data_IF_884581968066
#
_entry.id   IF_884581968066
#
_cell.length_a   1.000
_cell.length_b   1.000
_cell.length_c   1.000
_cell.angle_alpha   90.00
_cell.angle_beta   90.00
_cell.angle_gamma   90.00
#
_symmetry.space_group_name_H-M   'P 1'
#
loop_
_entity.id
_entity.type
_entity.pdbx_description
1 polymer ?
#
# COMPACT_ATOMS: atom_id res chain seq x y z
N UNK A 1 22.47 -5.34 12.38
CA UNK A 1 21.70 -6.42 11.69
C UNK A 1 22.57 -7.90 11.14
N UNK A 2 23.82 -7.46 10.96
CA UNK A 2 25.06 -8.38 10.50
C UNK A 2 25.59 -8.06 9.04
N UNK A 3 24.60 -7.04 8.52
CA UNK A 3 24.90 -6.45 6.84
C UNK A 3 25.84 -5.78 6.98
N UNK A 4 27.02 -6.55 6.09
CA UNK A 4 28.31 -5.14 6.29
C UNK A 4 28.30 -4.54 4.78
N UNK A 5 27.88 -5.43 4.14
CA UNK A 5 28.20 -4.73 2.60
C UNK A 5 27.09 -3.53 2.68
N UNK A 6 26.58 -2.98 3.39
CA UNK A 6 25.93 -1.47 3.30
C UNK A 6 27.05 -0.26 3.66
N UNK A 7 28.07 -0.68 2.79
CA UNK A 7 29.32 -0.11 3.24
C UNK A 7 29.37 1.61 2.12
N UNK A 8 28.38 1.73 1.29
CA UNK A 8 28.32 3.37 0.93
C UNK A 8 27.03 4.11 1.32
N UNK A 9 27.14 4.67 1.96
CA UNK A 9 25.61 5.39 2.07
C UNK A 9 25.70 6.34 1.11
N UNK A 10 26.47 6.69 0.91
CA UNK A 10 26.03 8.01 -0.17
C UNK A 10 25.24 7.23 -1.78
N UNK A 11 25.57 6.16 -1.95
CA UNK A 11 25.13 5.73 -2.76
C UNK A 11 23.94 5.05 -2.81
N UNK A 12 23.11 4.76 -1.74
CA UNK A 12 21.92 4.48 -1.46
C UNK A 12 20.84 5.45 -1.38
N UNK A 13 19.87 5.39 -2.10
CA UNK A 13 18.48 5.99 -2.19
C UNK A 13 17.44 5.93 -1.95
N UNK A 14 16.23 6.38 -2.25
CA UNK A 14 14.94 5.67 -1.83
C UNK A 14 15.30 4.14 -2.21
N UNK A 15 15.20 3.74 -3.36
CA UNK A 15 15.86 2.32 -4.25
C UNK A 15 15.91 1.54 -3.11
N UNK A 16 16.99 1.86 -1.74
CA UNK A 16 17.27 0.67 -1.31
C UNK A 16 16.15 0.10 -0.22
N UNK A 17 14.74 0.37 -0.24
CA UNK A 17 13.35 -0.15 0.61
C UNK A 17 13.32 -1.45 -0.76
N UNK A 18 13.72 -1.19 -1.94
CA UNK A 18 13.24 -2.01 -2.46
C UNK A 18 14.34 -2.93 -3.23
N UNK A 19 15.50 -2.90 -2.06
CA UNK A 19 16.80 -4.09 -2.30
C UNK A 19 17.92 -3.55 -3.23
N UNK A 20 17.69 -1.97 -3.56
CA UNK A 20 18.83 -1.17 -4.28
C UNK A 20 20.23 -1.41 -3.79
N UNK A 21 20.55 -2.57 -2.54
CA UNK A 21 21.71 -2.65 -1.98
C UNK A 21 22.05 -3.81 -2.31
N UNK A 22 23.15 -4.36 -2.61
CA UNK A 22 23.77 -5.51 -2.43
C UNK A 22 24.10 -6.18 -1.36
N UNK A 23 23.71 -7.81 -1.37
CA UNK A 23 24.27 -8.65 0.54
C UNK A 23 24.79 -9.54 -0.12
N UNK A 24 25.60 -10.34 0.77
CA UNK A 24 25.97 -11.47 0.99
C UNK A 24 24.49 -12.46 1.34
N UNK A 25 24.36 -13.50 1.03
CA UNK A 25 23.33 -14.38 0.89
C UNK A 25 23.31 -14.86 2.68
N UNK A 26 24.17 -15.20 3.09
CA UNK A 26 24.74 -15.28 4.88
C UNK A 26 24.56 -14.45 5.69
N UNK A 27 24.60 -13.29 5.17
CA UNK A 27 24.37 -11.84 5.92
C UNK A 27 22.75 -11.82 5.91
N UNK A 28 21.89 -12.04 5.26
CA UNK A 28 21.12 -11.41 4.83
C UNK A 28 20.14 -12.90 5.70
N UNK A 29 20.88 -14.09 5.67
CA UNK A 29 20.37 -15.50 6.86
C UNK A 29 20.46 -14.77 8.20
N UNK A 30 21.65 -14.12 8.14
CA UNK A 30 21.77 -13.67 9.48
C UNK A 30 20.90 -12.52 10.51
N UNK A 31 20.65 -11.51 8.91
CA UNK A 31 19.78 -10.85 9.79
C UNK A 31 18.41 -10.74 9.91
N UNK A 32 17.40 -12.16 9.13
CA UNK A 32 16.65 -12.56 9.44
C UNK A 32 16.79 -13.53 10.35
N UNK A 33 17.75 -14.16 11.00
CA UNK A 33 18.16 -14.72 12.20
C UNK A 33 17.43 -13.88 13.52
N UNK A 34 17.35 -12.85 13.29
CA UNK A 34 17.30 -11.46 14.73
C UNK A 34 15.87 -11.71 15.20
N UNK A 35 14.88 -11.88 13.69
CA UNK A 35 13.26 -11.95 13.79
C UNK A 35 13.18 -13.50 14.58
N UNK A 36 13.65 -14.35 13.82
CA UNK A 36 13.11 -15.73 14.73
C UNK A 36 13.81 -16.24 16.28
N UNK A 37 15.32 -14.97 16.43
CA UNK A 37 15.89 -14.95 17.92
C UNK A 37 15.18 -13.90 18.63
N UNK A 38 13.85 -13.46 18.78
CA UNK A 38 13.56 -12.63 19.54
C UNK A 38 14.47 -11.38 19.27
N UNK A 39 14.79 -10.51 18.43
CA UNK A 39 15.95 -9.16 18.36
C UNK A 39 17.26 -9.74 18.54
N UNK A 40 17.98 -10.88 18.91
CA UNK A 40 19.15 -11.08 18.93
C UNK A 40 20.10 -11.38 17.86
N UNK A 41 20.75 -10.89 17.68
CA UNK A 41 21.77 -11.07 16.33
C UNK A 41 22.47 -11.60 16.75
N UNK A 42 22.92 -12.92 16.16
CA UNK A 42 24.77 -13.86 16.21
C UNK A 42 25.16 -13.88 15.05
N UNK A 43 26.36 -13.37 15.30
CA UNK A 43 27.28 -13.95 13.96
C UNK A 43 27.29 -15.63 13.54
N UNK A 44 26.98 -15.84 12.47
CA UNK A 44 27.01 -16.89 11.47
C UNK A 44 29.07 -17.38 11.99
N UNK A 45 28.51 -18.79 12.92
CA UNK A 45 29.71 -19.32 12.78
C UNK A 45 29.47 -21.23 12.58
N UNK A 46 30.50 -21.21 11.49
CA UNK A 46 30.32 -22.74 10.83
C UNK A 46 31.52 -24.17 11.40
N UNK A 47 32.62 -23.01 12.28
CA UNK A 47 33.45 -23.89 13.39
C UNK A 47 33.35 -24.13 14.76
N UNK A 48 32.85 -25.33 15.18
CA UNK A 48 32.18 -25.29 16.70
C UNK A 48 33.37 -25.91 17.71
N UNK A 49 34.34 -26.90 17.00
CA UNK A 49 35.26 -27.11 17.62
C UNK A 49 36.69 -27.82 17.08
N UNK A 50 37.82 -27.37 17.18
CA UNK A 50 38.89 -27.86 16.62
C UNK A 50 39.99 -28.99 17.54
N UNK A 51 40.07 -30.16 17.29
CA UNK A 51 41.30 -30.76 18.23
C UNK A 51 42.28 -31.01 17.39
N UNK A 52 43.56 -31.17 18.24
CA UNK A 52 44.76 -32.08 17.53
C UNK A 52 44.75 -33.23 17.76
N UNK A 53 45.51 -33.85 17.08
CA UNK A 53 45.74 -35.47 16.90
C UNK A 53 45.81 -36.16 17.95
N UNK A 54 46.14 -35.90 19.20
CA UNK A 54 46.02 -36.14 20.62
C UNK A 54 44.17 -36.26 21.55
N UNK A 55 43.39 -35.38 20.73
CA UNK A 55 42.46 -34.59 21.25
C UNK A 55 41.95 -33.50 21.76
N UNK A 56 43.70 -32.91 22.29
CA UNK A 56 43.22 -31.78 23.02
C UNK A 56 42.24 -30.41 22.36
N UNK A 57 41.38 -29.82 22.76
CA UNK A 57 40.76 -28.76 22.43
C UNK A 57 41.65 -27.47 22.42
N UNK A 58 41.23 -27.00 20.34
CA UNK A 58 42.69 -25.75 19.91
C UNK A 58 41.47 -24.87 19.81
N UNK A 59 40.38 -25.19 19.87
CA UNK A 59 39.41 -24.05 19.78
C UNK A 59 38.12 -24.38 19.47
N UNK A 60 37.03 -23.69 20.66
CA UNK A 60 35.53 -23.97 20.76
C UNK A 60 34.77 -23.10 20.92
N UNK A 61 33.59 -22.88 19.87
CA UNK A 61 33.29 -21.49 19.99
C UNK A 61 32.40 -21.81 21.57
N UNK A 62 32.17 -20.70 21.60
CA UNK A 62 31.00 -20.58 23.14
C UNK A 62 30.13 -18.93 22.51
N UNK A 63 28.87 -19.65 22.82
CA UNK A 63 27.81 -18.30 22.51
C UNK A 63 28.01 -17.58 23.52
N UNK A 64 28.30 -16.21 23.06
CA UNK A 64 28.54 -14.57 23.44
C UNK A 64 27.37 -14.58 24.02
N UNK A 65 26.05 -14.84 23.75
CA UNK A 65 24.81 -14.06 23.84
C UNK A 65 24.36 -13.10 22.47
N UNK A 66 25.35 -13.08 21.76
CA UNK A 66 24.57 -12.31 20.79
C UNK A 66 24.36 -10.90 21.11
N UNK A 67 24.56 -10.15 20.04
CA UNK A 67 23.83 -8.29 20.30
C UNK A 67 22.26 -8.38 20.26
N UNK A 68 21.82 -7.64 21.08
CA UNK A 68 20.28 -7.11 20.77
C UNK A 68 20.37 -6.27 19.56
N UNK A 69 19.67 -6.64 18.24
CA UNK A 69 19.95 -5.35 17.47
C UNK A 69 17.99 -5.14 17.05
N UNK A 70 17.15 -5.58 17.83
CA UNK A 70 15.94 -5.13 17.91
C UNK A 70 15.09 -5.51 19.10
N UNK A 71 14.12 -5.01 19.83
CA UNK A 71 13.25 -5.34 20.42
C UNK A 71 12.61 -6.22 20.42
N UNK A 72 12.22 -7.47 21.56
CA UNK A 72 11.79 -8.41 21.13
C UNK A 72 9.80 -7.84 20.83
N UNK A 73 9.46 -6.98 20.48
CA UNK A 73 7.81 -6.63 20.45
C UNK A 73 8.05 -5.99 19.00
N UNK A 74 9.58 -5.32 18.48
CA UNK A 74 9.48 -5.16 17.34
C UNK A 74 9.18 -6.79 15.99
N UNK A 75 10.56 -7.68 16.91
CA UNK A 75 10.88 -8.67 16.11
C UNK A 75 9.87 -9.78 15.77
N UNK A 76 9.08 -9.88 17.01
CA UNK A 76 7.54 -10.44 17.35
C UNK A 76 6.57 -9.77 16.40
N UNK A 77 6.20 -8.64 15.70
CA UNK A 77 5.61 -8.02 14.81
C UNK A 77 6.02 -8.36 13.86
N UNK A 78 7.02 -8.25 13.21
CA UNK A 78 7.63 -8.76 11.69
C UNK A 78 7.49 -9.95 11.64
N UNK A 79 7.42 -10.88 12.55
CA UNK A 79 7.48 -12.36 12.63
C UNK A 79 5.74 -12.65 12.45
N UNK A 80 4.91 -11.86 12.74
CA UNK A 80 3.31 -12.14 12.92
C UNK A 80 2.97 -11.76 11.20
N UNK A 81 3.57 -10.54 10.72
CA UNK A 81 3.24 -9.98 9.72
C UNK A 81 3.77 -11.12 8.68
N UNK A 82 4.81 -11.64 8.76
CA UNK A 82 5.70 -12.49 7.80
C UNK A 82 5.00 -13.93 8.04
N UNK A 83 4.58 -14.53 9.04
CA UNK A 83 3.73 -15.76 8.80
C UNK A 83 2.52 -16.06 8.44
N UNK A 84 1.63 -14.46 8.55
CA UNK A 84 0.21 -14.37 7.82
C UNK A 84 0.35 -14.90 6.44
N UNK A 85 -0.07 -15.97 5.99
CA UNK A 85 -1.39 -16.07 4.75
C UNK A 85 -1.89 -15.47 4.14
N UNK A 86 -2.86 -14.71 5.10
CA UNK A 86 -3.83 -13.74 4.79
C UNK A 86 -3.54 -12.67 4.23
N UNK A 87 -2.41 -12.37 4.97
CA UNK A 87 -1.52 -10.75 4.62
C UNK A 87 -1.00 -10.85 2.84
N UNK A 88 -0.43 -12.23 2.75
CA UNK A 88 -0.42 -12.66 1.38
C UNK A 88 -1.03 -13.00 -0.15
N UNK A 89 -2.16 -12.91 0.84
CA UNK A 89 -2.89 -14.02 -0.40
C UNK A 89 -3.12 -13.32 -1.58
N UNK A 90 -3.41 -11.96 -1.36
CA UNK A 90 -3.83 -10.92 -2.15
C UNK A 90 -2.71 -11.12 -3.80
N UNK A 91 -1.29 -11.55 -3.24
CA UNK A 91 -0.18 -11.45 -4.14
C UNK A 91 0.18 -12.74 -5.03
N UNK A 92 -0.36 -13.57 -3.36
CA UNK A 92 0.17 -15.66 -4.27
C UNK A 92 -0.55 -16.59 -4.25
N UNK A 93 -1.87 -16.29 -3.60
CA UNK A 93 -3.02 -17.00 -3.14
C UNK A 93 -2.73 -17.74 -1.86
N UNK A 94 -4.08 -17.63 -1.05
CA UNK A 94 -4.08 -18.91 -0.02
C UNK A 94 -3.10 -20.14 -0.01
N UNK A 95 -2.51 -20.68 0.96
CA UNK A 95 -1.82 -21.62 0.59
C UNK A 95 -0.42 -21.99 -0.35
N UNK A 96 -0.02 -20.61 -0.69
CA UNK A 96 0.87 -20.69 -1.48
C UNK A 96 2.54 -21.47 -1.15
N UNK A 97 3.11 -21.59 -2.15
CA UNK A 97 4.46 -22.05 -1.74
C UNK A 97 5.14 -21.63 -0.29
N UNK A 98 4.89 -20.31 -0.07
CA UNK A 98 5.57 -19.56 1.43
C UNK A 98 4.80 -20.22 2.70
N UNK A 99 3.45 -20.64 2.50
CA UNK A 99 2.84 -21.57 3.45
C UNK A 99 3.48 -22.79 3.63
N UNK A 100 3.38 -23.18 5.21
CA UNK A 100 3.41 -24.56 5.35
C UNK A 100 2.48 -25.58 6.48
N UNK A 101 1.80 -26.00 5.98
CA UNK A 101 0.69 -26.73 6.41
C UNK A 101 0.63 -26.86 8.31
N UNK A 102 0.33 -26.52 9.12
CA UNK A 102 0.49 -27.30 10.29
C UNK A 102 1.23 -26.13 11.47
N UNK A 103 1.87 -25.90 10.73
CA UNK A 103 3.82 -25.06 11.38
C UNK A 103 3.71 -23.31 11.27
N UNK A 104 3.53 -22.72 11.68
CA UNK A 104 3.60 -20.84 11.57
C UNK A 104 5.58 -20.46 11.09
N UNK A 105 5.61 -20.83 9.99
CA UNK A 105 6.22 -20.13 9.35
C UNK A 105 6.41 -18.68 8.78
N UNK A 106 7.27 -17.69 8.84
CA UNK A 106 7.51 -16.58 8.29
C UNK A 106 8.12 -16.93 7.01
N UNK A 107 7.76 -15.94 6.11
CA UNK A 107 8.77 -16.26 4.82
C UNK A 107 8.59 -14.87 4.04
N UNK A 108 9.45 -14.29 3.28
CA UNK A 108 9.57 -13.30 2.81
C UNK A 108 10.41 -13.25 1.01
N UNK A 109 9.51 -12.99 -0.12
CA UNK A 109 10.56 -13.27 -1.59
C UNK A 109 11.15 -11.89 -1.51
N UNK A 110 11.80 -12.04 -2.55
CA UNK A 110 12.76 -10.73 -3.21
C UNK A 110 12.79 -11.04 -5.04
N UNK A 111 12.84 -10.21 -5.61
CA UNK A 111 13.16 -10.17 -6.89
C UNK A 111 13.26 -8.89 -7.48
N UNK A 112 15.02 -9.09 -8.22
CA UNK A 112 15.42 -7.80 -8.84
C UNK A 112 14.17 -7.26 -9.47
N UNK A 113 13.80 -6.28 -9.87
CA UNK A 113 13.41 -5.91 -11.01
C UNK A 113 13.66 -5.87 -12.78
N UNK A 114 15.20 -6.27 -12.87
CA UNK A 114 15.65 -6.67 -14.11
C UNK A 114 15.82 -8.39 -13.98
N UNK A 115 15.29 -9.36 -12.83
CA UNK A 115 14.96 -9.97 -12.90
C UNK A 115 16.05 -11.42 -12.71
N UNK A 116 17.67 -10.39 -12.25
CA UNK A 116 18.98 -11.24 -12.18
C UNK A 116 18.94 -12.38 -11.32
N UNK A 117 18.19 -11.60 -9.75
CA UNK A 117 18.12 -12.30 -8.68
C UNK A 117 16.47 -12.42 -8.26
N UNK A 118 16.76 -13.60 -7.27
CA UNK A 118 15.30 -14.12 -6.66
C UNK A 118 15.62 -14.52 -5.76
N UNK A 119 15.05 -14.57 -4.77
CA UNK A 119 15.07 -14.86 -2.99
C UNK A 119 14.04 -15.89 -2.31
N UNK A 120 13.82 -16.52 -1.62
CA UNK A 120 12.92 -16.63 -0.91
C UNK A 120 13.77 -17.04 0.39
N UNK A 121 13.08 -16.53 1.61
CA UNK A 121 14.24 -16.36 2.66
C UNK A 121 12.81 -16.62 3.93
N UNK A 122 12.95 -17.64 4.94
CA UNK A 122 12.08 -17.96 5.62
C UNK A 122 12.54 -18.48 6.97
N UNK A 123 11.76 -18.56 7.89
CA UNK A 123 12.26 -18.66 9.25
C UNK A 123 10.89 -19.63 10.50
N UNK A 124 11.46 -20.17 11.26
CA UNK A 124 10.77 -20.22 12.89
C UNK A 124 11.61 -20.06 13.54
N UNK A 125 11.23 -20.05 14.97
CA UNK A 125 11.91 -19.52 15.92
C UNK A 125 13.20 -20.47 16.16
N UNK A 126 13.40 -21.57 15.65
CA UNK A 126 14.27 -22.62 15.72
C UNK A 126 15.54 -22.61 14.58
N UNK A 127 14.78 -21.95 12.90
CA UNK A 127 16.09 -22.33 11.87
C UNK A 127 15.29 -21.22 11.03
N UNK A 128 16.46 -20.14 10.07
CA UNK A 128 16.40 -19.68 8.78
C UNK A 128 17.09 -20.49 8.05
N UNK A 129 16.24 -20.16 6.75
CA UNK A 129 16.73 -20.52 5.53
C UNK A 129 16.46 -19.82 4.74
N UNK A 130 17.51 -19.16 3.98
CA UNK A 130 17.88 -18.40 2.89
C UNK A 130 18.33 -18.59 1.87
N UNK A 131 17.35 -18.92 0.54
CA UNK A 131 17.80 -19.25 -0.93
C UNK A 131 17.81 -17.93 -1.77
N UNK A 132 18.77 -18.25 -2.53
CA UNK A 132 18.71 -17.73 -4.16
C UNK A 132 19.07 -18.45 -5.19
N UNK A 133 18.25 -18.12 -6.12
CA UNK A 133 18.20 -18.30 -7.72
C UNK A 133 18.87 -17.25 -8.51
N UNK A 134 19.95 -17.28 -9.21
CA UNK A 134 20.20 -16.34 -10.62
C UNK A 134 21.12 -17.34 -11.38
N UNK A 135 21.76 -16.52 -11.91
CA UNK A 135 22.59 -16.60 -13.38
C UNK A 135 24.16 -16.41 -12.77
N UNK A 136 24.75 -17.45 -12.44
CA UNK A 136 26.87 -16.50 -11.85
C UNK A 136 27.36 -16.03 -13.01
N UNK A 137 26.62 -15.42 -14.57
CA UNK A 137 26.92 -14.37 -15.04
C UNK A 137 26.61 -12.70 -14.99
N UNK A 138 25.82 -12.83 -13.84
CA UNK A 138 24.54 -11.89 -13.79
C UNK A 138 23.96 -11.60 -15.19
N UNK A 139 23.61 -12.48 -15.54
CA UNK A 139 22.59 -12.32 -16.73
C UNK A 139 20.91 -12.55 -16.15
N UNK A 140 20.10 -11.46 -16.80
CA UNK A 140 18.83 -11.82 -16.59
C UNK A 140 18.05 -13.19 -16.57
N UNK A 141 17.27 -14.12 -15.81
CA UNK A 141 16.43 -15.23 -15.93
C UNK A 141 15.37 -14.59 -16.46
N UNK A 142 14.67 -15.34 -17.54
CA UNK A 142 13.74 -15.43 -17.47
C UNK A 142 12.39 -14.52 -17.10
N UNK A 143 11.88 -13.58 -18.17
CA UNK A 143 11.03 -12.64 -17.15
C UNK A 143 9.24 -12.75 -17.02
N UNK A 144 9.50 -14.34 -17.72
CA UNK A 144 7.99 -14.27 -17.81
C UNK A 144 7.93 -15.48 -16.58
N UNK A 145 8.93 -16.04 -16.56
CA UNK A 145 9.30 -17.37 -15.18
C UNK A 145 9.50 -16.62 -14.49
N UNK A 146 10.74 -15.69 -13.66
CA UNK A 146 11.07 -15.31 -12.76
C UNK A 146 10.15 -14.73 -11.84
N UNK A 147 9.80 -14.71 -10.85
CA UNK A 147 8.63 -14.48 -9.72
C UNK A 147 9.14 -14.88 -8.40
N UNK A 148 8.03 -13.99 -7.55
CA UNK A 148 8.25 -14.32 -6.14
C UNK A 148 8.02 -15.88 -5.49
N UNK A 149 7.05 -16.05 -6.52
CA UNK A 149 6.47 -17.77 -6.03
C UNK A 149 7.44 -18.95 -6.71
N UNK A 150 8.18 -18.47 -7.90
CA UNK A 150 8.76 -19.33 -8.53
C UNK A 150 10.59 -19.75 -7.99
N UNK A 151 11.53 -19.93 -9.10
CA UNK A 151 12.70 -19.79 -8.65
C UNK A 151 13.17 -20.48 -7.03
N UNK A 152 13.24 -19.68 -6.49
CA UNK A 152 13.76 -19.38 -5.35
C UNK A 152 12.78 -20.29 -3.81
N UNK A 153 11.58 -19.89 -4.12
CA UNK A 153 10.45 -20.63 -3.31
C UNK A 153 10.27 -21.97 -3.30
N UNK A 154 10.15 -22.64 -4.58
CA UNK A 154 9.92 -23.98 -4.14
C UNK A 154 11.38 -24.85 -3.61
N UNK A 155 12.30 -24.43 -3.89
CA UNK A 155 13.90 -24.84 -2.99
C UNK A 155 13.19 -24.80 -1.74
N UNK A 156 13.15 -23.32 -1.25
CA UNK A 156 12.89 -22.94 0.23
C UNK A 156 11.91 -23.87 0.86
N UNK A 157 10.46 -24.32 0.33
CA UNK A 157 9.52 -24.81 0.74
C UNK A 157 10.11 -26.22 0.96
N UNK A 158 10.34 -27.20 -0.09
CA UNK A 158 11.29 -28.59 0.13
C UNK A 158 11.95 -28.40 0.97
N UNK A 159 12.78 -27.48 1.22
CA UNK A 159 13.65 -27.42 2.22
C UNK A 159 13.25 -27.49 4.20
N UNK A 160 12.36 -26.39 3.67
CA UNK A 160 11.48 -26.03 5.08
C UNK A 160 10.98 -27.40 5.72
N UNK A 161 9.86 -27.75 4.88
CA UNK A 161 9.31 -28.83 5.09
C UNK A 161 9.76 -30.23 5.49
N UNK A 162 10.83 -30.45 4.94
CA UNK A 162 11.65 -31.72 5.01
C UNK A 162 12.60 -31.25 6.53
N UNK A 163 13.01 -29.97 6.62
CA UNK A 163 13.70 -29.52 7.82
C UNK A 163 12.42 -30.00 9.42
N UNK A 164 11.31 -29.48 9.22
CA UNK A 164 10.25 -29.42 10.27
C UNK A 164 9.69 -31.05 10.28
N UNK A 165 9.50 -31.98 9.27
CA UNK A 165 9.49 -33.34 9.47
C UNK A 165 10.63 -34.30 9.92
N UNK A 166 11.61 -33.88 9.83
CA UNK A 166 13.11 -34.47 10.77
C UNK A 166 13.00 -33.73 12.42
N UNK A 167 12.87 -32.57 11.98
CA UNK A 167 12.69 -31.83 13.77
C UNK A 167 11.61 -32.61 14.34
N UNK A 168 10.87 -32.84 14.15
CA UNK A 168 9.18 -33.58 15.13
C UNK A 168 9.49 -34.99 15.08
N UNK A 169 10.12 -35.79 13.96
CA UNK A 169 10.19 -37.22 13.87
C UNK A 169 11.48 -37.35 15.28
N UNK A 170 12.21 -36.70 15.54
CA UNK A 170 13.05 -36.86 17.03
C UNK A 170 12.34 -36.99 17.97
N UNK A 171 11.40 -36.17 18.29
CA UNK A 171 10.65 -36.31 19.49
C UNK A 171 9.08 -35.62 18.72
N UNK A 172 8.03 -37.17 19.13
CA UNK A 172 6.89 -35.94 18.61
C UNK A 172 5.76 -35.57 19.41
N UNK A 173 6.29 -35.31 20.64
CA UNK A 173 5.93 -34.75 22.09
C UNK A 173 6.04 -33.70 21.42
N UNK A 174 7.34 -33.05 21.18
CA UNK A 174 7.51 -31.38 20.88
C UNK A 174 6.80 -31.21 20.48
N UNK A 175 6.06 -29.36 21.19
CA UNK A 175 5.34 -28.68 20.49
C UNK A 175 5.51 -27.98 19.43
N UNK A 176 4.57 -27.61 18.40
CA UNK A 176 4.80 -26.68 17.52
C UNK A 176 5.37 -25.33 17.47
N UNK A 177 6.26 -25.25 17.03
CA UNK A 177 7.02 -24.01 16.70
C UNK A 177 5.86 -22.65 16.38
N UNK A 178 6.05 -21.78 17.60
CA UNK A 178 5.00 -20.55 17.04
C UNK A 178 6.04 -19.31 17.50
N UNK A 179 5.76 -18.27 17.24
CA UNK A 179 5.96 -16.77 17.60
C UNK A 179 5.17 -16.62 18.74
N UNK A 180 5.71 -16.35 19.87
CA UNK A 180 4.92 -16.00 21.03
C UNK A 180 5.27 -15.00 21.36
N UNK A 181 3.62 -14.06 21.27
CA UNK A 181 3.72 -12.47 21.54
C UNK A 181 4.48 -11.91 23.31
N UNK A 182 5.49 -11.51 23.27
CA UNK A 182 6.39 -10.86 24.22
C UNK A 182 5.48 -9.92 25.03
N UNK A 183 5.45 -9.73 26.38
CA UNK A 183 5.26 -9.00 27.54
C UNK A 183 5.44 -7.61 26.15
N UNK A 184 4.58 -5.98 26.74
CA UNK A 184 4.14 -4.83 26.02
C UNK A 184 4.31 -5.23 24.62
N UNK A 185 3.68 -6.00 24.00
CA UNK A 185 2.61 -5.62 23.19
C UNK A 185 1.18 -6.07 23.48
N UNK A 186 0.04 -5.44 22.40
CA UNK A 186 -1.43 -5.85 22.90
C UNK A 186 -2.36 -5.74 21.09
N UNK A 187 -3.39 -6.33 21.25
CA UNK A 187 -4.14 -6.88 20.04
C UNK A 187 -5.14 -5.60 20.45
N UNK A 188 -5.77 -4.97 19.30
CA UNK A 188 -6.38 -3.86 19.00
C UNK A 188 -7.25 -4.09 17.86
N UNK A 189 -8.61 -3.68 17.72
CA UNK A 189 -9.33 -3.72 16.81
C UNK A 189 -9.63 -2.67 16.10
N UNK A 190 -8.60 -2.53 15.00
CA UNK A 190 -8.84 -1.07 13.72
C UNK A 190 -9.80 -0.92 13.15
N UNK A 191 -9.79 -0.17 11.96
CA UNK A 191 -10.60 0.30 11.21
C UNK A 191 -9.40 -0.39 9.97
N UNK A 192 -10.24 -1.66 9.00
CA UNK A 192 -9.71 -1.87 8.09
C UNK A 192 -9.22 -0.91 6.98
N UNK A 193 -9.67 -0.10 7.01
CA UNK A 193 -9.45 0.40 5.36
C UNK A 193 -8.17 1.59 5.95
N UNK A 194 -8.35 2.14 7.36
CA UNK A 194 -7.24 2.92 7.58
C UNK A 194 -6.42 3.16 8.45
N UNK A 195 -6.39 1.64 9.31
CA UNK A 195 -5.64 1.23 10.16
C UNK A 195 -6.32 2.04 11.01
N UNK A 196 -6.59 2.96 11.85
CA UNK A 196 -6.75 4.24 12.72
C UNK A 196 -8.15 3.51 13.53
N UNK A 197 -8.46 3.66 14.43
CA UNK A 197 -9.62 3.62 15.86
C UNK A 197 -10.34 2.94 14.83
N UNK A 198 -12.03 2.22 15.47
CA UNK A 198 -13.10 1.59 14.72
C UNK A 198 -13.90 3.16 14.02
N UNK A 199 -14.66 3.34 13.41
CA UNK A 199 -14.93 4.15 12.57
C UNK A 199 -16.62 3.69 12.54
N UNK A 200 -17.90 3.67 13.07
CA UNK A 200 -19.08 3.30 13.15
C UNK A 200 -19.54 1.39 12.35
N UNK A 201 -19.81 1.29 11.67
CA UNK A 201 -19.99 -0.28 11.06
C UNK A 201 -18.63 -0.65 9.87
N UNK A 202 -18.26 0.38 10.15
CA UNK A 202 -17.29 0.18 8.59
C UNK A 202 -16.50 -1.86 9.32
N UNK A 203 -15.68 -2.07 8.17
CA UNK A 203 -15.24 -2.91 8.29
C UNK A 203 -14.06 -2.92 9.12
N UNK A 204 -13.81 -4.37 9.96
CA UNK A 204 -12.35 -4.02 11.12
C UNK A 204 -12.12 -4.88 10.97
N UNK A 205 -10.26 -5.25 11.64
CA UNK A 205 -9.59 -6.53 11.80
C UNK A 205 -8.87 -6.23 13.11
N UNK A 206 -8.14 -7.24 13.62
CA UNK A 206 -7.50 -7.17 14.52
C UNK A 206 -5.94 -6.94 14.75
N UNK A 207 -5.16 -5.96 14.65
CA UNK A 207 -3.62 -6.16 14.66
C UNK A 207 -2.90 -5.96 16.09
N UNK A 208 -1.68 -6.41 15.86
CA UNK A 208 -0.88 -5.96 17.24
C UNK A 208 0.02 -4.67 17.49
N UNK A 209 -0.14 -4.07 18.63
CA UNK A 209 0.37 -2.94 18.70
C UNK A 209 1.63 -3.13 19.77
N UNK A 210 2.74 -2.59 19.14
CA UNK A 210 3.95 -2.29 20.56
C UNK A 210 2.93 -0.68 21.58
N UNK A 211 3.19 -1.19 22.91
CA UNK A 211 2.35 -0.28 23.96
C UNK A 211 3.44 1.08 23.81
N UNK A 212 1.76 1.91 23.32
CA UNK A 212 1.97 3.19 22.88
C UNK A 212 2.33 3.59 21.90
N UNK A 213 2.53 2.82 20.99
CA UNK A 213 2.28 2.92 19.35
C UNK A 213 0.92 2.75 18.94
N UNK A 214 -0.54 1.97 19.55
CA UNK A 214 -1.80 2.37 18.57
C UNK A 214 -2.12 3.60 18.75
N UNK A 215 -3.02 3.47 17.25
CA UNK A 215 -3.79 4.07 17.15
C UNK A 215 -4.37 4.95 18.04
N UNK A 216 -4.86 6.29 18.20
CA UNK A 216 -5.65 7.14 19.06
C UNK A 216 -6.55 7.76 18.95
N UNK A 217 -7.02 8.02 17.44
CA UNK A 217 -7.81 8.59 16.61
C UNK A 217 -8.88 7.62 15.73
N UNK A 218 -9.88 8.39 15.65
CA UNK A 218 -10.63 7.70 14.22
C UNK A 218 -9.75 8.60 13.05
N UNK A 219 -9.46 7.97 11.95
CA UNK A 219 -9.23 8.69 10.76
C UNK A 219 -10.28 10.14 10.46
N UNK A 220 -9.48 10.89 9.85
CA UNK A 220 -10.11 12.22 9.24
C UNK A 220 -10.42 11.79 7.95
N UNK A 221 -10.34 10.05 7.19
CA UNK A 221 -10.80 10.33 6.04
C UNK A 221 -12.29 9.67 5.91
N UNK A 222 -13.06 9.69 6.86
CA UNK A 222 -14.13 9.45 7.27
C UNK A 222 -15.14 10.93 7.19
N UNK A 223 -15.63 10.70 6.80
CA UNK A 223 -16.75 12.52 6.63
C UNK A 223 -18.08 12.69 6.76
N UNK A 224 -18.63 13.01 7.63
CA UNK A 224 -20.12 13.49 7.22
C UNK A 224 -20.59 14.48 6.61
N UNK A 225 -21.29 14.52 5.56
CA UNK A 225 -21.70 15.87 4.72
C UNK A 225 -23.26 16.08 4.80
N UNK A 226 -24.24 17.23 5.09
CA UNK A 226 -25.39 17.31 4.87
C UNK A 226 -24.82 17.48 3.50
N UNK A 227 -25.77 17.24 2.48
CA UNK A 227 -25.89 17.42 1.26
C UNK A 227 -27.15 17.58 0.21
N UNK A 228 -27.22 18.47 -0.21
CA UNK A 228 -28.42 18.67 -1.42
C UNK A 228 -29.03 17.16 -2.21
N UNK A 229 -30.31 17.24 -1.67
CA UNK A 229 -30.96 15.83 -2.39
C UNK A 229 -31.25 15.68 -4.08
N UNK A 230 -31.26 16.96 -4.15
CA UNK A 230 -31.00 16.96 -6.20
C UNK A 230 -30.11 17.15 -6.71
N UNK A 231 -29.10 17.38 -6.35
CA UNK A 231 -27.77 17.65 -6.47
C UNK A 231 -26.60 17.23 -6.45
N UNK A 232 -26.77 16.56 -5.01
CA UNK A 232 -25.56 16.14 -4.07
C UNK A 232 -24.38 16.39 -3.87
N UNK A 233 -24.86 18.16 -4.24
CA UNK A 233 -23.32 19.22 -3.49
C UNK A 233 -23.60 19.40 -2.01
N UNK A 234 -23.09 19.62 -1.71
CA UNK A 234 -23.06 20.30 0.13
C UNK A 234 -24.72 21.21 0.30
N UNK A 235 -25.07 21.32 1.21
CA UNK A 235 -26.14 21.45 1.17
C UNK A 235 -26.26 23.29 1.45
N UNK A 236 -26.47 24.12 0.76
CA UNK A 236 -26.86 25.56 0.97
C UNK A 236 -27.75 25.65 1.54
N UNK A 237 -28.05 26.89 2.11
CA UNK A 237 -29.08 27.59 2.92
C UNK A 237 -30.82 27.53 2.09
N UNK A 238 -31.07 27.40 0.90
CA UNK A 238 -31.79 27.30 0.61
C UNK A 238 -32.34 25.75 -0.04
N UNK A 239 -31.71 24.94 0.25
CA UNK A 239 -31.35 23.39 0.46
C UNK A 239 -32.32 22.86 1.78
N UNK A 240 -31.60 23.64 2.68
CA UNK A 240 -31.90 23.40 4.18
C UNK A 240 -33.62 23.92 4.08
N UNK A 241 -33.82 25.40 3.82
CA UNK A 241 -35.19 25.67 4.09
C UNK A 241 -35.96 24.69 3.35
N UNK A 242 -35.75 24.40 2.21
CA UNK A 242 -36.76 23.84 1.14
C UNK A 242 -37.16 22.18 1.72
N UNK A 243 -36.54 21.61 2.81
CA UNK A 243 -36.07 20.37 3.58
C UNK A 243 -35.88 19.01 1.98
N UNK A 244 -34.99 19.66 1.45
CA UNK A 244 -34.34 19.15 0.53
C UNK A 244 -32.32 18.60 0.81
N UNK A 245 -32.23 18.50 2.06
CA UNK A 245 -30.91 18.12 2.53
C UNK A 245 -31.06 16.25 2.48
N UNK A 246 -30.03 15.55 2.47
CA UNK A 246 -29.49 14.62 3.59
C UNK A 246 -28.42 14.33 3.91
N UNK A 247 -27.91 13.84 5.24
CA UNK A 247 -27.16 13.37 5.46
C UNK A 247 -26.14 12.42 4.84
N UNK A 248 -24.97 12.57 4.70
CA UNK A 248 -24.48 11.31 3.74
C UNK A 248 -23.31 11.27 4.67
N UNK A 249 -22.48 9.71 4.56
CA UNK A 249 -21.14 9.64 4.53
C UNK A 249 -20.34 9.31 3.80
N UNK A 250 -19.16 9.93 3.49
CA UNK A 250 -18.28 9.98 2.45
C UNK A 250 -16.35 9.50 3.37
N UNK A 251 -16.04 8.95 2.40
CA UNK A 251 -14.68 8.39 2.44
C UNK A 251 -13.67 9.57 1.46
N UNK A 252 -12.83 10.36 1.91
CA UNK A 252 -11.83 11.09 1.25
C UNK A 252 -10.37 10.17 1.90
N UNK A 253 -9.80 9.60 1.02
CA UNK A 253 -8.62 8.96 0.85
C UNK A 253 -7.59 10.15 0.83
N UNK A 254 -6.72 10.45 1.71
CA UNK A 254 -5.87 11.51 1.48
C UNK A 254 -4.20 10.60 1.46
N UNK A 255 -3.68 11.29 0.85
CA UNK A 255 -2.30 10.84 1.34
C UNK A 255 -1.59 11.75 2.08
N UNK A 256 -0.51 10.70 2.44
CA UNK A 256 0.74 10.86 3.76
C UNK A 256 0.96 12.33 3.68
N UNK A 257 1.52 12.73 2.11
CA UNK A 257 2.51 13.70 1.73
C UNK A 257 1.36 14.45 0.39
N UNK A 258 1.29 15.62 0.46
CA UNK A 258 0.44 16.03 -0.61
C UNK A 258 0.83 16.19 -2.16
N UNK A 259 1.75 15.79 -2.00
CA UNK A 259 2.81 15.77 -3.50
C UNK A 259 2.12 14.39 -3.92
N UNK A 260 1.74 13.27 -3.13
CA UNK A 260 1.47 12.35 -3.72
C UNK A 260 0.05 12.15 -4.14
N UNK A 261 -0.69 13.03 -3.50
CA UNK A 261 -2.54 13.20 -3.47
C UNK A 261 -3.16 12.85 -5.00
N UNK A 262 -2.32 13.70 -6.54
CA UNK A 262 -3.03 13.17 -7.45
C UNK A 262 -2.51 11.67 -8.14
N UNK A 263 -1.61 11.18 -7.68
CA UNK A 263 -1.21 9.63 -7.55
C UNK A 263 -2.52 8.92 -6.68
N UNK A 264 -2.75 9.22 -5.25
CA UNK A 264 -3.60 8.49 -4.66
C UNK A 264 -4.84 8.80 -5.41
N UNK A 265 -5.77 9.88 -5.38
CA UNK A 265 -6.79 10.25 -6.03
C UNK A 265 -6.72 10.02 -7.34
N UNK A 266 -6.09 9.43 -8.66
CA UNK A 266 -5.78 8.28 -9.57
C UNK A 266 -6.19 6.87 -9.76
N UNK A 267 -5.46 6.75 -8.27
CA UNK A 267 -5.77 5.09 -8.23
C UNK A 267 -7.55 4.81 -7.48
N UNK A 268 -7.53 6.14 -6.38
CA UNK A 268 -8.95 6.19 -6.03
C UNK A 268 -10.53 5.97 -7.11
N UNK A 269 -9.81 6.90 -8.15
CA UNK A 269 -10.88 6.61 -9.44
C UNK A 269 -11.20 5.57 -10.51
N UNK A 270 -9.35 4.96 -10.05
CA UNK A 270 -9.52 3.50 -10.97
C UNK A 270 -10.64 2.30 -10.14
N UNK A 271 -10.03 2.44 -8.41
CA UNK A 271 -10.62 1.53 -7.88
C UNK A 271 -11.84 1.48 -7.82
N UNK A 272 -12.12 2.65 -7.21
CA UNK A 272 -13.67 3.12 -6.60
C UNK A 272 -14.57 3.26 -7.73
N UNK A 273 -14.24 3.42 -8.75
CA UNK A 273 -15.02 4.08 -9.79
C UNK A 273 -16.46 3.42 -9.70
N UNK A 274 -17.60 4.48 -10.03
CA UNK A 274 -19.01 4.19 -9.62
C UNK A 274 -19.63 4.15 -8.45
N UNK A 275 -18.82 4.15 -6.88
CA UNK A 275 -19.07 4.21 -5.61
C UNK A 275 -19.14 5.32 -5.19
N UNK A 276 -20.11 6.48 -5.04
CA UNK A 276 -19.86 7.88 -4.69
C UNK A 276 -19.65 8.07 -3.25
N UNK A 277 -19.45 7.23 -2.67
CA UNK A 277 -19.03 7.39 -1.23
C UNK A 277 -17.49 7.69 -0.80
N UNK A 278 -16.73 7.38 -2.17
CA UNK A 278 -15.25 7.58 -2.20
C UNK A 278 -14.64 9.30 -3.36
N UNK A 279 -16.35 9.85 -3.36
CA UNK A 279 -16.03 11.24 -3.83
C UNK A 279 -16.56 11.99 -2.87
N UNK A 280 -16.05 12.49 -2.27
CA UNK A 280 -16.91 13.93 -1.49
C UNK A 280 -17.27 14.98 -2.52
N UNK A 281 -18.48 15.52 -2.13
CA UNK A 281 -18.59 16.70 -2.54
C UNK A 281 -18.15 18.14 -3.01
N UNK A 282 -16.78 18.56 -3.42
CA UNK A 282 -15.99 19.54 -2.92
C UNK A 282 -16.81 21.38 -3.18
N UNK A 283 -17.87 21.17 -3.95
CA UNK A 283 -18.69 22.25 -3.65
C UNK A 283 -20.01 22.23 -2.91
N UNK A 284 -20.46 23.57 -2.58
CA UNK A 284 -21.94 23.90 -2.31
C UNK A 284 -23.02 23.92 -3.56
N UNK A 285 -23.91 23.66 -3.12
CA UNK A 285 -25.00 23.63 -4.06
C UNK A 285 -25.36 25.19 -4.29
N UNK A 286 -25.54 25.40 -5.56
CA UNK A 286 -26.24 26.74 -6.56
C UNK A 286 -27.48 27.12 -6.67
N UNK A 287 -28.37 25.62 -6.41
CA UNK A 287 -29.88 25.66 -6.26
C UNK A 287 -30.54 26.77 -5.29
N UNK A 288 -31.48 26.79 -6.07
CA UNK A 288 -32.25 27.97 -5.09
C UNK A 288 -34.10 27.15 -5.48
N UNK A 289 -34.39 27.45 -4.73
CA UNK A 289 -36.06 26.96 -4.61
C UNK A 289 -37.26 27.39 -4.84
N UNK A 290 -38.07 27.76 -5.50
CA UNK A 290 -39.20 29.02 -5.30
C UNK A 290 -40.14 28.10 -3.95
N UNK A 291 -41.41 28.79 -3.93
CA UNK A 291 -42.63 28.75 -2.35
C UNK A 291 -43.01 27.13 -2.20
N UNK A 292 -42.96 26.37 -3.76
CA UNK A 292 -43.45 25.17 -3.74
C UNK A 292 -42.24 23.97 -3.42
N UNK A 293 -41.08 24.26 -3.20
CA UNK A 293 -40.22 23.36 -2.85
C UNK A 293 -39.25 22.45 -4.74
N UNK A 294 -39.72 23.69 -5.58
CA UNK A 294 -39.43 23.44 -7.21
C UNK A 294 -38.30 23.90 -7.37
N UNK A 295 -37.32 23.40 -7.65
CA UNK A 295 -35.85 24.23 -8.31
C UNK A 295 -36.34 25.11 -9.38
N UNK A 296 -35.83 26.37 -8.53
CA UNK A 296 -35.51 27.51 -9.53
C UNK A 296 -34.65 27.89 -10.50
N UNK A 297 -34.57 28.20 -11.84
CA UNK A 297 -33.59 28.39 -12.72
C UNK A 297 -32.86 28.11 -13.42
N UNK A 298 -33.64 26.60 -12.84
CA UNK A 298 -32.64 25.34 -14.57
C UNK A 298 -31.51 25.68 -15.13
N UNK A 299 -30.33 25.83 -13.75
CA UNK A 299 -29.12 25.74 -14.56
C UNK A 299 -28.24 24.78 -14.15
N UNK A 300 -27.18 24.54 -14.92
CA UNK A 300 -25.76 23.60 -14.91
C UNK A 300 -24.83 24.51 -14.64
N UNK A 301 -23.99 23.76 -13.87
CA UNK A 301 -22.68 24.33 -13.49
C UNK A 301 -21.77 22.86 -13.13
N UNK A 302 -20.34 23.71 -13.95
CA UNK A 302 -19.11 22.97 -14.00
C UNK A 302 -18.06 23.76 -13.42
N UNK A 303 -16.65 22.90 -12.82
CA UNK A 303 -15.79 23.37 -11.98
C UNK A 303 -14.76 22.54 -12.32
N UNK A 304 -13.91 23.19 -12.63
CA UNK A 304 -12.18 22.01 -12.35
C UNK A 304 -11.78 21.95 -11.02
N UNK A 305 -11.19 20.95 -10.37
CA UNK A 305 -11.35 20.84 -9.17
C UNK A 305 -10.09 20.24 -8.70
N UNK A 306 -9.41 21.04 -7.34
CA UNK A 306 -7.91 20.50 -6.97
C UNK A 306 -7.01 20.97 -7.48
N UNK A 307 -6.98 22.19 -8.53
CA UNK A 307 -6.35 22.99 -8.60
C UNK A 307 -6.55 24.26 -8.58
N UNK A 308 -5.20 25.31 -8.61
CA UNK A 308 -5.23 26.47 -8.69
C UNK A 308 -4.80 27.47 -9.93
N UNK A 309 -5.25 28.47 -10.32
CA UNK A 309 -4.39 29.04 -11.89
C UNK A 309 -3.06 29.38 -11.56
N UNK A 310 -2.65 28.31 -12.49
CA UNK A 310 -1.34 28.64 -12.70
C UNK A 310 -0.37 27.87 -12.21
N UNK A 311 -0.67 27.01 -11.36
CA UNK A 311 -0.60 25.63 -10.37
C UNK A 311 0.48 25.13 -12.01
N UNK A 312 1.73 24.83 -10.80
CA UNK A 312 2.77 23.63 -11.39
C UNK A 312 2.02 22.24 -10.77
N UNK A 313 2.08 21.46 -12.36
CA UNK A 313 1.79 19.77 -12.19
C UNK A 313 2.70 18.95 -13.10
N UNK A 314 2.66 17.54 -12.53
CA UNK A 314 3.26 16.71 -12.96
C UNK A 314 3.28 16.41 -14.37
N UNK A 315 4.10 15.98 -14.99
CA UNK A 315 3.95 15.25 -16.72
C UNK A 315 2.98 14.23 -16.92
N UNK A 316 2.85 13.65 -15.34
CA UNK A 316 1.30 12.69 -15.45
C UNK A 316 0.23 12.95 -14.56
N UNK A 317 -0.91 13.53 -14.45
CA UNK A 317 -1.71 13.97 -13.99
C UNK A 317 -3.29 13.34 -14.36
N UNK A 318 -4.14 13.70 -13.36
CA UNK A 318 -5.54 13.65 -13.32
C UNK A 318 -6.26 15.16 -13.65
N UNK A 319 -6.65 15.48 -14.49
CA UNK A 319 -7.78 16.62 -14.12
C UNK A 319 -8.92 16.19 -13.61
N UNK A 320 -9.14 16.71 -12.74
CA UNK A 320 -10.74 16.46 -11.79
C UNK A 320 -11.96 17.11 -12.64
N UNK A 321 -12.89 16.88 -12.74
CA UNK A 321 -14.07 18.08 -12.95
C UNK A 321 -15.29 17.67 -12.16
N UNK A 322 -15.97 18.66 -11.80
CA UNK A 322 -16.98 18.51 -11.24
C UNK A 322 -18.27 19.12 -11.54
N UNK A 323 -19.50 18.51 -12.23
CA UNK A 323 -20.43 18.91 -12.91
C UNK A 323 -21.91 18.64 -12.43
N UNK A 324 -22.78 19.81 -12.39
CA UNK A 324 -24.03 19.56 -11.42
C UNK A 324 -25.16 20.01 -11.65
N UNK A 325 -26.30 19.81 -11.83
CA UNK A 325 -27.72 20.20 -12.30
C UNK A 325 -28.62 19.86 -11.44
N UNK A 326 -29.62 20.18 -11.82
CA UNK A 326 -31.40 19.69 -11.31
C UNK A 326 -31.35 18.22 -11.85
N UNK A 327 -30.52 18.16 -13.01
CA UNK A 327 -31.04 16.82 -14.11
C UNK A 327 -29.47 16.33 -14.23
N UNK A 328 -29.74 15.01 -13.92
CA UNK A 328 -28.58 14.26 -14.80
C UNK A 328 -27.66 14.57 -15.41
N UNK A 329 -26.14 15.08 -15.41
CA UNK A 329 -25.36 15.40 -16.09
C UNK A 329 -25.12 14.07 -17.23
N UNK A 330 -25.38 14.37 -18.45
CA UNK A 330 -25.11 13.44 -19.83
C UNK A 330 -23.74 12.92 -19.99
N UNK A 331 -22.93 13.86 -19.91
CA UNK A 331 -21.53 14.01 -20.43
C UNK A 331 -20.57 15.37 -19.89
N UNK A 332 -19.56 15.10 -20.17
CA UNK A 332 -18.52 16.31 -19.75
C UNK A 332 -17.50 15.76 -20.65
N UNK A 333 -17.06 17.22 -21.49
CA UNK A 333 -16.35 16.89 -22.52
C UNK A 333 -14.91 18.07 -22.47
N UNK A 334 -13.74 17.19 -22.88
CA UNK A 334 -12.47 17.65 -21.79
C UNK A 334 -11.71 18.15 -23.12
N UNK A 335 -10.80 19.15 -22.74
CA UNK A 335 -10.19 19.90 -23.71
C UNK A 335 -9.02 19.93 -23.36
N UNK A 336 -7.62 20.11 -24.09
CA UNK A 336 -6.68 20.97 -24.32
C UNK A 336 -6.34 22.05 -25.42
N UNK A 337 -5.76 23.60 -24.78
CA UNK A 337 -6.98 24.28 -25.54
C UNK A 337 -8.01 24.13 -26.10
N UNK A 338 -8.45 24.29 -27.81
CA UNK A 338 -9.35 23.98 -28.23
C UNK A 338 -9.42 22.84 -29.22
N UNK A 339 -8.50 21.29 -28.67
CA UNK A 339 -8.74 20.46 -29.11
C UNK A 339 -9.44 19.47 -27.99
N UNK A 340 -10.67 18.90 -29.00
CA UNK A 340 -11.46 18.18 -27.76
C UNK A 340 -10.55 16.94 -27.76
N UNK A 341 -10.21 16.01 -26.01
CA UNK A 341 -9.03 15.46 -25.84
C UNK A 341 -10.23 14.01 -25.67
N UNK A 342 -11.43 14.18 -24.68
CA UNK A 342 -12.24 13.17 -24.37
C UNK A 342 -14.10 13.59 -24.06
N UNK A 343 -14.18 12.96 -24.28
CA UNK A 343 -15.94 12.99 -23.33
C UNK A 343 -16.15 11.49 -22.50
N UNK A 344 -16.46 11.94 -21.47
CA UNK A 344 -16.27 11.49 -20.14
C UNK A 344 -17.88 11.30 -19.88
N UNK A 345 -18.50 10.26 -20.00
CA UNK A 345 -20.19 10.49 -19.25
C UNK A 345 -20.60 9.29 -18.11
N UNK A 346 -19.25 9.17 -17.57
CA UNK A 346 -19.53 8.22 -16.13
C UNK A 346 -18.96 9.15 -14.97
N UNK A 347 -19.86 9.75 -13.90
CA UNK A 347 -18.71 9.98 -12.49
C UNK A 347 -17.80 8.94 -11.86
N UNK A 348 -16.88 9.25 -11.19
CA UNK A 348 -16.30 10.72 -11.36
C UNK A 348 -15.62 11.23 -12.38
N UNK A 349 -16.20 12.55 -13.36
CA UNK A 349 -15.43 13.14 -14.20
C UNK A 349 -14.16 13.57 -14.45
N UNK A 350 -13.67 13.30 -15.21
CA UNK A 350 -12.03 13.70 -15.14
C UNK A 350 -10.94 12.74 -16.19
N UNK A 351 -10.12 13.53 -16.56
CA UNK A 351 -9.67 12.80 -17.75
C UNK A 351 -7.45 12.59 -16.92
N UNK A 352 -6.71 11.58 -17.03
CA UNK A 352 -5.59 11.37 -17.07
C UNK A 352 -4.98 11.54 -18.41
N UNK A 353 -4.07 12.50 -17.96
CA UNK A 353 -3.18 13.24 -18.90
C UNK A 353 -1.71 12.83 -18.78
N UNK A 354 -1.16 12.55 -19.71
CA UNK A 354 0.36 11.87 -20.31
C UNK A 354 1.09 12.69 -20.82
N UNK A 355 2.27 13.29 -20.38
CA UNK A 355 3.21 14.26 -21.24
C UNK A 355 4.27 14.05 -21.51
N UNK A 356 5.05 13.80 -22.78
CA UNK A 356 6.54 13.95 -22.64
C UNK A 356 6.86 15.22 -22.33
N UNK A 357 8.24 15.26 -21.82
CA UNK A 357 9.07 16.37 -21.31
C UNK A 357 9.02 17.52 -22.06
N UNK A 358 9.59 17.35 -23.69
CA UNK A 358 8.98 18.09 -24.51
C UNK A 358 7.95 18.83 -24.64
N UNK A 359 6.44 18.67 -24.06
CA UNK A 359 5.45 19.20 -23.38
C UNK A 359 5.28 20.30 -22.81
N UNK A 360 6.29 20.05 -21.55
CA UNK A 360 6.67 20.98 -20.59
C UNK A 360 6.38 22.83 -20.78
N UNK A 361 5.77 23.68 -20.05
CA UNK A 361 5.23 24.65 -20.47
C UNK A 361 3.72 24.82 -19.98
N UNK A 362 3.40 26.11 -20.02
CA UNK A 362 1.62 26.52 -19.81
C UNK A 362 0.98 25.70 -20.56
N UNK A 363 -0.27 25.13 -20.63
CA UNK A 363 -1.37 24.95 -21.19
C UNK A 363 -2.65 25.33 -20.34
N UNK A 364 -3.39 25.70 -21.55
CA UNK A 364 -5.05 25.67 -20.82
C UNK A 364 -5.82 24.46 -21.57
N UNK A 365 -6.31 23.91 -20.25
CA UNK A 365 -7.71 22.93 -19.94
C UNK A 365 -9.11 23.82 -19.94
N UNK A 366 -9.82 23.34 -20.98
CA UNK A 366 -11.11 23.53 -20.91
C UNK A 366 -12.44 22.45 -20.63
N UNK A 367 -13.26 22.24 -20.01
CA UNK A 367 -14.57 21.73 -19.44
C UNK A 367 -15.54 22.10 -20.18
N UNK A 368 -16.50 20.95 -20.87
CA UNK A 368 -17.63 21.52 -21.18
C UNK A 368 -18.90 20.35 -20.68
N UNK A 369 -19.66 20.80 -19.68
CA UNK A 369 -20.69 20.27 -18.90
C UNK A 369 -22.09 19.94 -19.87
N UNK A 370 -22.54 18.53 -20.18
CA UNK A 370 -24.01 18.55 -21.07
C UNK A 370 -24.59 17.91 -20.10
N UNK A 371 -26.00 18.15 -19.56
CA UNK A 371 -26.81 17.65 -18.52
C UNK A 371 -27.75 17.14 -19.92
N UNK A 372 -28.44 15.83 -19.60
CA UNK A 372 -30.21 15.21 -20.27
C UNK A 372 -30.75 16.34 -20.93
N UNK A 373 -31.18 17.48 -20.36
CA UNK A 373 -32.00 18.29 -21.25
C UNK A 373 -31.09 19.57 -22.16
N UNK A 374 -30.13 19.25 -22.44
CA UNK A 374 -29.37 20.23 -23.15
C UNK A 374 -28.72 21.22 -23.08
N UNK A 375 -28.98 21.51 -21.65
CA UNK A 375 -28.23 22.49 -21.05
C UNK A 375 -26.89 22.58 -20.90
N UNK A 376 -25.73 23.55 -20.86
CA UNK A 376 -24.50 23.16 -20.81
C UNK A 376 -23.35 24.64 -20.13
N UNK A 377 -22.37 24.24 -19.43
CA UNK A 377 -21.91 24.99 -18.32
C UNK A 377 -20.49 24.64 -18.77
N UNK A 378 -19.11 25.77 -18.98
CA UNK A 378 -17.67 25.57 -19.19
C UNK A 378 -17.42 26.06 -18.11
N UNK A 379 -16.15 25.53 -18.39
CA UNK A 379 -15.25 26.01 -17.36
C UNK A 379 -13.70 25.82 -17.71
N UNK A 380 -12.26 26.85 -17.35
CA UNK A 380 -11.28 26.62 -17.72
C UNK A 380 -10.39 26.88 -16.81
N UNK A 381 -8.99 26.24 -16.71
CA UNK A 381 -7.78 26.67 -15.92
C UNK A 381 -6.44 26.10 -16.90
N UNK A 382 -5.11 27.93 -16.31
CA UNK A 382 -3.97 27.47 -16.63
C UNK A 382 -3.24 26.16 -15.96
N UNK A 383 -2.65 25.38 -16.34
CA UNK A 383 -1.67 24.99 -15.83
C UNK A 383 -0.53 25.00 -16.60
N UNK A 384 0.42 24.52 -15.49
CA UNK A 384 2.32 24.60 -16.32
C UNK A 384 2.77 22.84 -16.28
N UNK A 385 2.84 22.80 -16.53
CA UNK A 385 3.31 20.97 -16.85
C UNK A 385 4.84 21.02 -16.95
N UNK A 386 5.67 20.37 -15.94
CA UNK A 386 6.71 20.33 -15.44
C UNK A 386 7.51 19.09 -15.08
#
# INVERSE_FOLDING_TARGET
MGISTFDRPEGYGLALTLGGGETKLLEMAGAFSVFAANGIYRDPEALLEVKDAKGSTMYKWSDSGGTRALSQQVAFLISDILSDDGARSEAFGFNSLLHIPGHEVAAKTGTTDDKRDNYAIGFTPFVVSAVWVGNNNNNKMNPILASGITGATPIWNRFMTQYIKDYYAKDAKRPVEKFDAPDGVKKLEVDKLTGMLPYRDYDKRVEWFVNGTEPTAVSDWYQKLEVCKVDGKIANEACKSADKTKEKNYIKIQAELPEWQDEVDKWVSEKYGGDDTYFPPSGTSKLAFDSEGNVSGGKIWTDIVGFDDGQKVPLEFRLKVDAWSEDDIEQVEIYLGDKRVTTDKSFPYGYNFVFSPEDAGEKEFKVKAKDKNGRTADDSIKLTIE
#
